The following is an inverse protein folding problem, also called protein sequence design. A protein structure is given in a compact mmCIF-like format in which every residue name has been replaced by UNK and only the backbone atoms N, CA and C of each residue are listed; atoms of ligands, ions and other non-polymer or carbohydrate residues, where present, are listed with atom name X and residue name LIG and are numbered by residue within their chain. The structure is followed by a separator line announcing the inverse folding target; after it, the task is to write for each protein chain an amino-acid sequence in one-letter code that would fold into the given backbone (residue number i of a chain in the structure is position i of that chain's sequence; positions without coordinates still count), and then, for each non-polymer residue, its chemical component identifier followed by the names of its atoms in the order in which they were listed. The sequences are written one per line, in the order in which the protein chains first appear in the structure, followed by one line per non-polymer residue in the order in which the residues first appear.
data_IF_055059779357
#
_entry.id   IF_055059779357
#
_cell.length_a   1.000
_cell.length_b   1.000
_cell.length_c   1.000
_cell.angle_alpha   90.00
_cell.angle_beta   90.00
_cell.angle_gamma   90.00
#
_symmetry.space_group_name_H-M   'P 1'
#
loop_
_entity.id
_entity.type
_entity.pdbx_description
1 polymer ?
#
# COMPACT_ATOMS: atom_id res chain seq x y z
N UNK A 1 25.73 56.56 -5.86
CA UNK A 1 26.26 56.16 -7.57
C UNK A 1 25.59 54.51 -6.91
N UNK A 2 24.34 54.17 -7.03
CA UNK A 2 24.49 52.97 -8.68
C UNK A 2 24.33 51.76 -7.73
N UNK A 3 23.90 50.87 -7.49
CA UNK A 3 22.93 49.94 -7.79
C UNK A 3 23.26 49.22 -9.12
N UNK A 4 23.79 47.94 -8.81
CA UNK A 4 23.63 46.64 -10.17
C UNK A 4 23.12 45.46 -9.55
N UNK A 5 21.75 44.87 -9.88
CA UNK A 5 21.43 43.51 -9.85
C UNK A 5 21.59 42.33 -10.64
N UNK A 6 22.03 41.71 -10.67
CA UNK A 6 22.26 40.62 -11.69
C UNK A 6 21.60 39.47 -11.40
N UNK A 7 20.42 38.97 -11.84
CA UNK A 7 19.81 38.09 -11.90
C UNK A 7 19.65 36.68 -12.67
N UNK A 8 20.39 35.41 -12.59
CA UNK A 8 20.49 34.15 -13.00
C UNK A 8 19.34 33.36 -13.47
N UNK A 9 18.24 34.49 -14.12
CA UNK A 9 17.60 33.17 -15.09
C UNK A 9 17.88 32.34 -16.08
N UNK A 10 17.69 30.78 -15.36
CA UNK A 10 17.98 29.49 -16.06
C UNK A 10 16.95 29.46 -17.40
N UNK A 11 18.00 29.57 -18.79
CA UNK A 11 17.20 29.60 -19.86
C UNK A 11 17.18 27.85 -19.92
N UNK A 12 15.63 27.42 -20.12
CA UNK A 12 15.56 26.05 -20.60
C UNK A 12 15.56 26.14 -22.64
N UNK A 13 16.65 25.32 -22.53
CA UNK A 13 16.90 25.38 -24.48
C UNK A 13 15.36 24.10 -24.69
N UNK A 14 14.68 24.82 -25.37
CA UNK A 14 13.49 23.34 -26.40
C UNK A 14 14.07 23.76 -27.46
N UNK A 15 14.87 23.21 -28.11
CA UNK A 15 14.91 22.64 -29.41
C UNK A 15 15.70 21.40 -29.90
N UNK A 16 14.46 20.37 -30.45
CA UNK A 16 15.03 19.79 -31.41
C UNK A 16 13.18 19.09 -31.57
N UNK A 17 12.97 20.11 -32.73
CA UNK A 17 11.80 19.40 -33.55
C UNK A 17 12.67 19.02 -34.94
N UNK A 18 11.35 17.69 -35.38
CA UNK A 18 12.23 17.70 -36.84
C UNK A 18 12.46 15.98 -36.50
N UNK A 19 12.14 14.85 -36.86
CA UNK A 19 11.49 14.57 -38.58
C UNK A 19 10.21 13.56 -38.30
N UNK A 20 8.64 13.98 -39.38
CA UNK A 20 8.54 12.93 -39.38
C UNK A 20 8.92 11.88 -39.82
N UNK A 21 9.02 10.64 -40.29
CA UNK A 21 8.71 9.27 -40.81
C UNK A 21 7.69 9.33 -41.25
N UNK A 22 7.30 8.79 -42.84
CA UNK A 22 6.31 8.69 -44.03
C UNK A 22 6.12 7.31 -43.77
N UNK A 23 5.00 6.67 -43.69
CA UNK A 23 4.30 5.26 -44.08
C UNK A 23 4.68 4.20 -44.44
N UNK A 24 5.04 2.89 -43.60
CA UNK A 24 5.02 1.94 -44.79
C UNK A 24 4.01 1.09 -44.29
N UNK A 25 3.39 0.22 -44.85
CA UNK A 25 2.49 -0.76 -44.41
C UNK A 25 3.84 -2.16 -45.03
N UNK A 26 3.55 -2.66 -43.45
CA UNK A 26 3.75 -4.57 -43.30
C UNK A 26 3.31 -5.07 -42.16
N UNK A 27 2.20 -5.35 -42.06
CA UNK A 27 1.96 -6.56 -41.77
C UNK A 27 2.66 -7.47 -41.30
N UNK A 28 2.64 -7.95 -40.33
CA UNK A 28 3.11 -9.37 -39.26
C UNK A 28 2.27 -9.53 -38.36
N UNK A 29 1.40 -10.41 -37.58
CA UNK A 29 0.58 -10.53 -36.77
C UNK A 29 1.13 -10.77 -35.23
N UNK A 30 0.30 -10.37 -34.61
CA UNK A 30 0.50 -11.33 -32.99
C UNK A 30 1.77 -10.75 -31.78
N UNK A 31 1.19 -9.41 -31.73
CA UNK A 31 1.28 -9.44 -29.99
C UNK A 31 0.26 -8.06 -29.75
N UNK A 32 -0.51 -8.31 -28.31
CA UNK A 32 -0.78 -7.63 -27.67
C UNK A 32 -0.83 -5.96 -27.02
N UNK A 33 -2.21 -5.52 -27.10
CA UNK A 33 -2.24 -4.51 -25.67
C UNK A 33 -3.33 -3.87 -26.26
N UNK A 34 -4.53 -3.97 -24.99
CA UNK A 34 -4.68 -2.75 -24.37
C UNK A 34 -5.83 -2.14 -24.96
N UNK A 35 -7.72 -2.41 -25.00
CA UNK A 35 -8.67 -1.72 -24.40
C UNK A 35 -8.66 -1.47 -23.02
N UNK A 36 -8.88 -0.06 -22.50
CA UNK A 36 -8.53 1.04 -21.27
C UNK A 36 -10.60 1.23 -21.31
N UNK A 37 -11.28 1.11 -20.78
CA UNK A 37 -12.80 1.88 -20.41
C UNK A 37 -13.43 0.74 -19.94
N UNK A 38 -14.32 0.29 -19.05
CA UNK A 38 -14.78 0.99 -18.31
C UNK A 38 -15.43 0.42 -16.95
N UNK A 39 -14.21 0.65 -15.78
CA UNK A 39 -14.24 0.64 -14.45
C UNK A 39 -15.54 1.54 -13.96
N UNK A 40 -16.41 1.66 -14.10
CA UNK A 40 -17.51 2.05 -12.85
C UNK A 40 -18.42 1.00 -12.67
N UNK A 41 -18.11 0.24 -11.52
CA UNK A 41 -19.00 -1.09 -10.80
C UNK A 41 -18.51 -0.24 -9.02
N UNK A 42 -18.54 0.45 -8.96
CA UNK A 42 -19.03 0.41 -7.09
C UNK A 42 -19.79 -0.65 -6.50
N UNK A 43 -19.71 -1.74 -6.38
CA UNK A 43 -20.35 -2.41 -5.65
C UNK A 43 -19.80 -2.52 -4.42
N UNK A 44 -20.63 -1.73 -3.90
CA UNK A 44 -20.85 -1.11 -2.40
C UNK A 44 -21.20 -2.96 -1.88
N UNK A 45 -20.50 -3.33 -0.80
CA UNK A 45 -20.73 -4.38 0.02
C UNK A 45 -22.23 -4.47 0.27
N UNK A 46 -22.80 -5.61 0.26
CA UNK A 46 -24.03 -5.79 0.81
C UNK A 46 -23.87 -6.08 2.06
N UNK A 47 -24.02 -5.29 2.71
CA UNK A 47 -24.21 -5.14 4.26
C UNK A 47 -25.78 -5.36 4.35
N UNK A 48 -26.17 -6.69 5.08
CA UNK A 48 -27.99 -6.06 5.41
C UNK A 48 -29.28 -6.70 4.44
N UNK A 49 -29.46 -7.35 4.44
CA UNK A 49 -30.52 -7.58 3.63
C UNK A 49 -31.80 -7.84 4.55
N UNK A 50 -32.20 -6.64 5.13
CA UNK A 50 -33.09 -6.24 6.17
C UNK A 50 -34.69 -7.18 4.99
N UNK A 51 -34.75 -8.06 5.70
CA UNK A 51 -35.93 -8.96 5.29
C UNK A 51 -37.66 -8.19 4.82
N UNK A 52 -37.55 -7.02 4.99
CA UNK A 52 -38.69 -5.61 5.30
C UNK A 52 -38.93 -5.06 3.64
N UNK A 53 -37.91 -5.58 3.24
CA UNK A 53 -37.90 -4.97 1.91
C UNK A 53 -39.24 -5.94 0.53
N UNK A 54 -39.19 -6.95 1.39
CA UNK A 54 -40.29 -7.44 -0.06
C UNK A 54 -41.26 -7.16 0.40
N UNK A 55 -42.56 -6.10 -0.79
CA UNK A 55 -43.64 -5.86 -0.77
C UNK A 55 -44.32 -6.68 -0.64
N UNK A 56 -44.31 -7.62 0.70
CA UNK A 56 -46.05 -8.21 0.40
C UNK A 56 -46.88 -7.38 1.44
N UNK A 57 -48.04 -6.97 0.49
CA UNK A 57 -49.21 -6.41 0.69
C UNK A 57 -50.21 -6.89 2.55
N UNK A 58 -49.87 -5.91 3.13
CA UNK A 58 -50.63 -6.05 4.69
C UNK A 58 -52.05 -5.81 4.04
N UNK A 59 -52.92 -5.88 3.43
CA UNK A 59 -54.09 -5.40 3.14
C UNK A 59 -55.28 -6.22 3.27
N UNK A 60 -54.87 -7.92 3.78
CA UNK A 60 -55.60 -9.14 3.39
C UNK A 60 -56.43 -9.21 5.07
N UNK A 61 -55.78 -8.68 6.12
CA UNK A 61 -56.67 -8.94 7.53
C UNK A 61 -57.55 -8.41 8.07
N UNK A 62 -57.87 -6.55 7.57
CA UNK A 62 -58.79 -6.13 8.25
C UNK A 62 -60.34 -6.51 7.71
N UNK A 63 -60.31 -7.16 6.53
CA UNK A 63 -61.90 -7.38 5.86
C UNK A 63 -63.09 -8.56 6.48
N UNK A 64 -62.26 -9.00 7.19
CA UNK A 64 -63.29 -9.76 8.33
C UNK A 64 -63.58 -9.58 9.55
N UNK A 65 -63.62 -8.79 10.30
CA UNK A 65 -64.15 -8.32 11.12
C UNK A 65 -65.46 -7.88 11.44
N UNK A 66 -66.62 -7.61 10.40
CA UNK A 66 -67.30 -7.17 10.65
C UNK A 66 -68.78 -7.55 9.79
N UNK A 67 -68.94 -9.13 9.47
CA UNK A 67 -70.42 -9.85 9.76
C UNK A 67 -70.72 -10.21 11.32
N UNK A 68 -72.07 -9.52 11.61
CA UNK A 68 -72.98 -9.68 12.89
C UNK A 68 -72.99 -11.79 12.58
N UNK A 69 -72.72 -12.23 13.18
CA UNK A 69 -73.31 -13.67 13.35
C UNK A 69 -74.51 -13.47 14.02
N UNK A 70 -75.71 -13.50 13.25
CA UNK A 70 -77.05 -14.09 13.60
C UNK A 70 -77.42 -14.82 14.17
N UNK A 71 -77.25 -15.91 14.89
CA UNK A 71 -77.37 -17.25 15.18
C UNK A 71 -79.00 -17.18 15.01
N UNK A 72 -79.42 -17.50 13.97
CA UNK A 72 -80.56 -18.02 13.96
C UNK A 72 -80.63 -19.24 13.92
N UNK A 73 -81.41 -19.39 15.41
CA UNK A 73 -81.70 -21.03 15.72
C UNK A 73 -82.88 -21.46 15.05
N UNK A 74 -82.68 -21.52 13.78
CA UNK A 74 -83.66 -22.63 12.89
C UNK A 74 -83.88 -23.93 13.43
N UNK A 75 -84.89 -24.36 13.76
CA UNK A 75 -85.01 -25.81 14.53
C UNK A 75 -85.08 -26.82 13.31
N UNK A 76 -83.61 -27.32 13.17
CA UNK A 76 -83.12 -28.46 12.61
C UNK A 76 -83.95 -29.71 12.90
N UNK A 77 -84.67 -30.14 11.67
CA UNK A 77 -85.64 -31.34 12.30
C UNK A 77 -84.71 -32.49 11.26
N UNK A 78 -84.70 -33.43 12.34
CA UNK A 78 -83.42 -34.80 12.42
C UNK A 78 -83.51 -35.38 11.11
N UNK A 79 -82.20 -35.16 10.25
CA UNK A 79 -82.20 -35.87 8.84
C UNK A 79 -82.54 -37.70 9.63
N UNK A 80 -83.10 -38.21 8.74
CA UNK A 80 -82.89 -40.00 8.81
C UNK A 80 -82.47 -40.00 7.68
N UNK A 81 -81.04 -40.86 7.73
CA UNK A 81 -80.31 -41.08 6.99
C UNK A 81 -80.80 -42.69 6.51
N UNK A 82 -80.76 -42.93 5.15
CA UNK A 82 -81.28 -44.48 5.02
C UNK A 82 -80.22 -45.32 5.32
N UNK A 83 -79.78 -46.46 5.84
CA UNK A 83 -78.41 -47.45 6.16
C UNK A 83 -77.60 -47.16 4.81
N UNK A 84 -76.15 -47.07 5.10
CA UNK A 84 -74.84 -47.47 3.81
C UNK A 84 -75.40 -48.83 3.37
N UNK A 85 -75.53 -48.94 1.80
CA UNK A 85 -75.83 -49.96 1.02
C UNK A 85 -74.47 -50.92 1.63
N UNK A 86 -74.25 -52.06 2.01
CA UNK A 86 -73.06 -52.96 2.10
C UNK A 86 -72.73 -53.52 0.52
N UNK A 87 -71.53 -52.69 0.19
CA UNK A 87 -70.27 -53.25 -1.19
C UNK A 87 -69.60 -54.17 -0.27
N UNK A 88 -68.93 -54.67 -1.65
CA UNK A 88 -67.93 -55.68 -1.29
C UNK A 88 -66.97 -54.92 -1.21
N UNK A 89 -66.09 -55.32 -0.64
CA UNK A 89 -64.48 -54.55 -0.56
C UNK A 89 -64.16 -54.66 -1.60
N UNK A 90 -63.24 -53.52 -2.13
CA UNK A 90 -62.92 -53.54 -3.63
C UNK A 90 -61.79 -54.47 -3.57
N UNK A 91 -61.54 -55.22 -4.49
CA UNK A 91 -60.31 -56.07 -5.14
C UNK A 91 -58.74 -55.35 -4.88
N UNK A 92 -58.09 -56.15 -4.19
CA UNK A 92 -56.95 -55.19 -4.40
C UNK A 92 -55.88 -56.26 -5.14
N UNK A 93 -55.13 -55.38 -6.58
CA UNK A 93 -54.78 -56.23 -7.38
C UNK A 93 -53.26 -56.28 -7.08
N UNK A 94 -52.28 -56.85 -6.58
CA UNK A 94 -50.84 -57.16 -6.64
C UNK A 94 -50.60 -56.68 -8.13
N UNK A 95 -49.57 -56.10 -8.25
CA UNK A 95 -48.68 -55.58 -9.06
C UNK A 95 -48.57 -57.02 -9.44
N UNK A 96 -48.51 -57.37 -10.86
CA UNK A 96 -47.40 -58.69 -11.61
C UNK A 96 -46.11 -58.24 -12.26
N UNK A 97 -45.72 -56.80 -12.63
CA UNK A 97 -44.54 -56.14 -12.72
C UNK A 97 -43.42 -56.15 -11.93
N UNK A 98 -42.37 -56.57 -12.17
CA UNK A 98 -40.82 -56.31 -11.86
C UNK A 98 -41.00 -55.09 -11.22
N UNK A 99 -40.55 -54.82 -9.86
CA UNK A 99 -39.66 -53.01 -10.04
C UNK A 99 -38.83 -53.05 -10.77
N UNK A 100 -38.60 -51.69 -11.77
CA UNK A 100 -37.70 -51.05 -12.77
C UNK A 100 -36.52 -50.85 -11.77
N UNK A 101 -34.86 -51.57 -12.30
CA UNK A 101 -34.09 -51.15 -11.75
C UNK A 101 -33.60 -49.39 -12.11
N UNK A 102 -33.16 -48.40 -11.49
CA UNK A 102 -32.97 -47.25 -11.52
C UNK A 102 -31.74 -47.30 -12.99
N UNK A 103 -31.59 -46.78 -13.82
CA UNK A 103 -30.53 -46.41 -14.21
C UNK A 103 -29.29 -45.91 -13.80
N UNK A 104 -27.98 -45.98 -13.80
CA UNK A 104 -26.64 -45.74 -13.50
C UNK A 104 -26.97 -44.09 -14.54
N UNK A 105 -26.89 -43.11 -13.57
CA UNK A 105 -27.30 -41.92 -14.10
C UNK A 105 -25.67 -40.72 -14.08
N UNK A 106 -25.05 -40.21 -14.71
CA UNK A 106 -23.73 -39.61 -14.86
C UNK A 106 -24.01 -38.26 -14.23
N UNK A 107 -23.08 -37.51 -13.16
CA UNK A 107 -23.80 -36.71 -12.67
C UNK A 107 -22.91 -35.53 -12.94
N UNK A 108 -22.96 -34.72 -14.17
CA UNK A 108 -22.49 -33.57 -14.95
C UNK A 108 -21.82 -32.76 -13.54
N UNK A 109 -22.44 -32.30 -12.70
CA UNK A 109 -22.55 -31.90 -11.72
C UNK A 109 -21.24 -32.55 -10.87
N UNK A 110 -21.01 -33.41 -10.57
CA UNK A 110 -19.75 -33.86 -9.59
C UNK A 110 -18.30 -34.06 -10.89
N UNK A 111 -18.32 -34.52 -12.25
CA UNK A 111 -17.55 -33.84 -12.88
C UNK A 111 -17.05 -32.34 -13.28
N UNK A 112 -18.06 -31.04 -13.31
CA UNK A 112 -17.92 -30.15 -12.93
C UNK A 112 -17.27 -29.45 -11.53
N UNK A 113 -17.50 -30.08 -10.52
CA UNK A 113 -16.97 -29.55 -9.57
C UNK A 113 -15.50 -30.34 -9.00
N UNK A 114 -15.29 -31.91 -10.07
CA UNK A 114 -13.71 -31.77 -9.77
C UNK A 114 -13.07 -31.16 -10.71
N UNK A 115 -13.65 -30.55 -11.82
CA UNK A 115 -13.17 -29.19 -12.81
C UNK A 115 -12.61 -28.27 -11.92
N UNK A 116 -13.50 -27.91 -11.19
CA UNK A 116 -13.53 -26.54 -10.23
C UNK A 116 -12.28 -26.45 -9.08
N UNK A 117 -12.22 -27.93 -8.47
CA UNK A 117 -11.53 -27.86 -7.45
C UNK A 117 -10.01 -27.81 -7.70
N UNK A 118 -9.72 -28.60 -9.04
CA UNK A 118 -8.18 -28.51 -9.66
C UNK A 118 -7.73 -27.12 -10.21
N UNK A 119 -9.05 -26.13 -10.83
CA UNK A 119 -8.35 -24.75 -11.21
C UNK A 119 -8.54 -23.64 -9.80
N UNK A 120 -9.66 -24.34 -8.76
CA UNK A 120 -8.75 -23.19 -7.42
C UNK A 120 -8.06 -23.51 -7.18
N UNK A 121 -7.21 -24.62 -6.65
CA UNK A 121 -6.14 -25.25 -6.14
C UNK A 121 -4.95 -24.66 -7.58
N UNK A 122 -5.10 -24.55 -8.61
CA UNK A 122 -4.21 -24.28 -9.48
C UNK A 122 -3.83 -22.21 -9.36
N UNK A 123 -5.19 -21.79 -9.02
CA UNK A 123 -5.05 -20.25 -8.98
C UNK A 123 -4.63 -20.19 -7.07
N UNK A 124 -4.44 -20.40 -6.50
CA UNK A 124 -4.52 -20.73 -5.14
C UNK A 124 -3.17 -20.91 -5.00
N UNK A 125 -2.26 -21.61 -5.84
CA UNK A 125 -1.15 -21.86 -5.89
C UNK A 125 -0.37 -20.14 -6.55
N UNK A 126 -0.83 -20.16 -7.44
CA UNK A 126 -0.50 -18.81 -8.17
C UNK A 126 -0.56 -17.57 -7.48
N UNK A 127 -1.76 -17.48 -6.63
CA UNK A 127 -1.99 -16.21 -6.01
C UNK A 127 -0.65 -16.25 -4.76
N UNK A 128 -0.31 -17.60 -4.05
CA UNK A 128 0.23 -18.01 -3.03
C UNK A 128 2.26 -17.22 -3.92
N UNK A 129 2.28 -17.49 -5.14
CA UNK A 129 3.49 -17.27 -6.18
C UNK A 129 3.31 -15.51 -5.54
N UNK A 130 2.83 -15.19 -6.55
CA UNK A 130 2.17 -13.69 -6.32
C UNK A 130 2.73 -12.84 -5.33
N UNK A 131 2.07 -13.45 -4.06
CA UNK A 131 2.22 -12.82 -2.79
C UNK A 131 3.42 -12.77 -2.54
N UNK A 132 4.04 -14.17 -2.45
CA UNK A 132 5.55 -14.04 -2.06
C UNK A 132 6.72 -13.46 -2.82
N UNK A 133 6.30 -13.08 -3.99
CA UNK A 133 7.43 -12.45 -4.66
C UNK A 133 6.96 -10.40 -4.80
N UNK A 134 5.77 -10.40 -4.24
CA UNK A 134 5.48 -9.12 -3.98
C UNK A 134 6.03 -9.06 -2.39
N UNK A 135 5.98 -9.52 -1.71
CA UNK A 135 6.90 -9.43 -0.17
C UNK A 135 8.20 -9.26 -0.21
N UNK A 136 8.75 -10.42 -1.21
CA UNK A 136 10.64 -9.81 -1.61
C UNK A 136 10.56 -8.72 -2.12
N UNK A 137 10.03 -8.57 -3.29
CA UNK A 137 10.21 -6.87 -3.63
C UNK A 137 10.03 -5.48 -2.60
N UNK A 138 9.24 -6.16 -2.13
CA UNK A 138 8.97 -5.38 -1.18
C UNK A 138 9.64 -5.10 0.53
N UNK A 139 10.43 -5.92 0.78
CA UNK A 139 11.45 -6.67 1.77
C UNK A 139 12.62 -6.10 1.10
N UNK A 140 12.99 -5.53 -0.52
CA UNK A 140 14.06 -5.47 -0.81
C UNK A 140 14.27 -4.00 -0.88
N UNK A 141 13.36 -3.41 -0.69
CA UNK A 141 12.42 -2.05 -1.12
C UNK A 141 12.93 -1.25 0.25
N UNK A 142 12.69 -1.92 1.61
CA UNK A 142 12.71 -1.30 2.63
C UNK A 142 14.05 -1.79 3.16
N UNK A 143 14.67 -2.64 2.82
CA UNK A 143 16.33 -2.72 2.72
C UNK A 143 17.05 -1.48 2.43
N UNK A 144 16.39 -1.45 1.25
CA UNK A 144 17.34 -0.08 0.30
C UNK A 144 17.24 1.23 1.11
N UNK A 145 15.57 1.19 1.49
CA UNK A 145 15.49 2.58 2.42
C UNK A 145 16.24 2.52 3.39
N UNK A 146 16.28 1.27 4.49
CA UNK A 146 17.05 1.70 5.31
C UNK A 146 18.31 1.89 5.12
N UNK A 147 19.29 1.48 4.49
CA UNK A 147 20.49 2.07 3.52
C UNK A 147 20.97 3.52 3.53
N UNK A 148 19.86 3.63 2.95
CA UNK A 148 19.64 5.38 2.30
C UNK A 148 19.30 6.13 3.40
N UNK A 149 18.59 5.99 4.54
CA UNK A 149 18.41 6.63 5.89
C UNK A 149 19.74 6.32 6.61
N UNK A 150 20.74 5.16 6.80
CA UNK A 150 21.29 5.20 7.38
C UNK A 150 22.90 5.96 6.53
N UNK A 151 22.96 5.67 5.27
CA UNK A 151 23.73 6.69 4.80
C UNK A 151 23.93 8.31 5.00
N UNK A 152 22.41 8.71 4.94
CA UNK A 152 22.38 9.92 5.22
C UNK A 152 22.49 10.63 6.74
N UNK A 153 21.54 9.48 7.49
CA UNK A 153 22.33 9.85 8.87
C UNK A 153 23.99 9.97 9.54
N UNK A 154 24.60 9.50 8.51
CA UNK A 154 25.87 9.29 9.50
C UNK A 154 26.60 10.61 8.88
N UNK A 155 26.96 11.09 10.04
CA UNK A 155 27.73 12.88 9.74
C UNK A 155 29.02 12.30 9.25
N UNK A 156 28.98 12.69 7.95
CA UNK A 156 30.40 13.07 7.38
C UNK A 156 31.32 14.60 7.63
N UNK A 157 32.02 13.94 8.31
CA UNK A 157 33.02 15.54 8.72
C UNK A 157 33.70 16.18 7.13
N UNK A 158 33.59 17.44 7.16
CA UNK A 158 34.68 17.54 6.22
C UNK A 158 36.09 17.20 6.19
N UNK A 159 36.94 16.96 5.60
CA UNK A 159 38.23 16.52 5.44
C UNK A 159 38.82 17.72 6.33
N UNK A 160 39.66 17.40 7.14
CA UNK A 160 40.72 18.20 7.44
C UNK A 160 41.60 18.84 6.29
N UNK A 161 41.55 20.12 6.56
CA UNK A 161 42.27 20.70 5.43
C UNK A 161 43.90 20.45 5.81
N UNK A 162 45.05 20.32 4.44
CA UNK A 162 46.43 19.66 4.69
C UNK A 162 46.89 21.06 5.61
N UNK A 163 46.52 20.76 6.63
CA UNK A 163 48.11 22.02 7.48
C UNK A 163 49.21 21.29 7.68
N UNK A 164 49.98 21.99 7.46
CA UNK A 164 51.17 22.06 7.23
C UNK A 164 51.64 21.95 8.70
N UNK A 165 52.79 20.86 9.10
CA UNK A 165 53.12 20.59 10.09
C UNK A 165 53.37 22.16 10.88
N UNK A 166 53.20 22.55 11.83
CA UNK A 166 53.64 24.12 12.25
C UNK A 166 54.82 24.08 11.94
N UNK A 167 55.18 25.69 11.66
CA UNK A 167 56.30 26.14 11.43
C UNK A 167 56.72 25.55 13.05
N UNK A 168 58.19 25.12 12.96
CA UNK A 168 59.36 24.17 13.56
C UNK A 168 60.00 25.59 14.11
N UNK A 169 60.11 26.43 14.99
CA UNK A 169 61.14 27.26 14.83
C UNK A 169 62.69 26.75 14.58
N UNK A 170 63.30 27.63 13.97
CA UNK A 170 64.65 26.88 13.43
C UNK A 170 65.51 27.65 14.89
N UNK A 171 66.41 26.69 15.35
CA UNK A 171 67.23 26.80 16.43
C UNK A 171 68.18 28.23 16.31
N UNK A 172 68.71 28.85 16.34
CA UNK A 172 69.60 30.08 16.42
C UNK A 172 70.82 29.76 15.82
N UNK A 173 71.33 29.34 14.81
CA UNK A 173 72.74 29.22 14.77
C UNK A 173 73.91 30.13 14.85
N UNK A 174 73.44 31.49 16.47
CA UNK A 174 74.19 32.02 16.56
C UNK A 174 74.90 31.55 18.14
N UNK A 175 76.11 31.36 18.24
CA UNK A 175 76.44 30.76 19.63
C UNK A 175 75.80 31.05 20.72
N UNK A 176 76.11 30.54 21.97
CA UNK A 176 75.09 31.10 23.42
C UNK A 176 76.06 32.25 23.34
N UNK A 177 74.84 33.50 23.80
CA UNK A 177 75.42 34.56 24.24
C UNK A 177 76.15 34.24 25.59
N UNK A 178 77.57 34.91 25.86
CA UNK A 178 78.47 34.63 27.21
C UNK A 178 77.80 36.25 27.77
N UNK A 179 77.45 35.49 29.28
CA UNK A 179 76.45 36.87 29.65
C UNK A 179 77.97 37.73 30.08
N UNK A 180 77.91 39.05 29.62
CA UNK A 180 79.44 40.17 30.45
C UNK A 180 78.47 40.77 31.14
N UNK A 181 79.26 40.95 32.87
CA UNK A 181 78.61 41.74 33.46
C UNK A 181 79.02 43.38 33.45
N UNK A 182 77.75 44.12 33.62
CA UNK A 182 77.76 45.58 33.19
C UNK A 182 79.22 45.84 33.65
N UNK A 183 80.39 46.95 32.85
CA UNK A 183 80.82 47.67 33.24
C UNK A 183 80.16 48.60 34.30
N UNK A 184 80.02 49.17 35.49
CA UNK A 184 79.94 50.21 36.28
C UNK A 184 81.09 50.93 35.94
N UNK A 185 81.01 52.42 35.27
CA UNK A 185 82.03 53.35 35.31
C UNK A 185 81.47 54.47 36.57
N UNK A 186 81.39 53.77 37.89
CA UNK A 186 81.11 54.99 38.73
C UNK A 186 82.07 55.41 39.66
N UNK A 187 83.58 54.72 39.15
CA UNK A 187 84.34 55.13 39.63
C UNK A 187 84.88 56.73 39.14
N UNK A 188 84.76 55.95 37.17
CA UNK A 188 85.04 57.48 36.18
C UNK A 188 83.85 58.39 36.53
N UNK A 189 82.63 58.07 36.95
CA UNK A 189 81.80 59.39 37.40
C UNK A 189 81.72 60.25 38.39
N UNK A 190 82.36 59.47 39.68
CA UNK A 190 82.83 59.95 40.84
C UNK A 190 84.29 61.05 40.69
N UNK A 191 85.35 60.54 39.74
CA UNK A 191 86.72 61.61 39.56
C UNK A 191 85.85 62.60 38.64
N UNK A 192 85.09 62.64 37.52
CA UNK A 192 84.74 63.59 36.74
C UNK A 192 83.74 64.47 37.68
N UNK A 193 83.05 63.60 38.47
CA UNK A 193 82.52 64.86 39.64
C UNK A 193 83.28 65.54 40.34
N UNK A 194 84.12 64.74 40.58
CA UNK A 194 85.41 65.74 41.71
C UNK A 194 86.37 66.96 41.24
N UNK A 195 86.84 65.94 39.62
CA UNK A 195 87.10 67.02 38.88
C UNK A 195 86.35 68.80 38.86
N UNK A 196 85.47 68.14 38.18
CA UNK A 196 84.17 69.63 37.85
C UNK A 196 83.66 70.57 39.55
N UNK A 197 84.24 69.70 40.64
CA UNK A 197 83.98 70.47 41.95
C UNK A 197 85.20 71.58 42.43
N UNK A 198 86.53 71.15 41.71
CA UNK A 198 88.07 71.76 42.15
C UNK A 198 88.10 72.82 40.68
N UNK A 199 87.51 73.03 39.52
CA UNK A 199 86.90 73.87 38.32
C UNK A 199 86.27 75.05 39.16
N UNK A 200 85.62 75.02 40.16
CA UNK A 200 84.33 75.93 40.78
C UNK A 200 85.27 76.61 41.69
#
# INVERSE_FOLDING_TARGET
MEQETSSFKRKLNNSLCLSVPKKRKLIDEESCATMQSLNKSSRSALKSLDINLIGIPHHCAERSQHHPLKLEKQQIKPFKALPMPKFPPPSIHVSTKETTKPMNVTLHSEIRNAKREKYDEMMKILKEKIKIDEEKVKKEKEIKEIEDIRKSTQFKARPLPDYAPPLQPMKSVKPLTVPMEPKFLTEIRAQIREMKKVEK
#
